data_IF_172976975591
#
_entry.id   IF_172976975591
#
_cell.length_a   1.000
_cell.length_b   1.000
_cell.length_c   1.000
_cell.angle_alpha   90.00
_cell.angle_beta   90.00
_cell.angle_gamma   90.00
#
_symmetry.space_group_name_H-M   'P 1'
#
loop_
_entity.id
_entity.type
_entity.pdbx_description
1 polymer ?
#
# COMPACT_ATOMS: atom_id res chain seq x y z
N UNK A 1 21.59 35.19 29.96
CA UNK A 1 21.50 34.04 30.13
C UNK A 1 20.98 33.67 29.10
N UNK A 2 21.12 33.24 28.04
CA UNK A 2 20.20 33.04 26.91
C UNK A 2 20.09 31.08 26.60
N UNK A 3 19.01 30.74 27.16
CA UNK A 3 19.20 29.11 26.82
C UNK A 3 19.08 28.41 25.91
N UNK A 4 19.87 28.32 24.77
CA UNK A 4 20.06 27.92 23.79
C UNK A 4 19.17 26.69 23.76
N UNK A 5 17.30 26.70 23.37
CA UNK A 5 16.24 25.85 22.99
C UNK A 5 17.57 25.04 21.72
N UNK A 6 18.54 23.73 21.83
CA UNK A 6 18.46 23.08 20.62
C UNK A 6 17.82 22.13 19.84
N UNK A 7 16.89 22.67 19.30
CA UNK A 7 16.22 22.15 18.63
C UNK A 7 16.73 20.99 18.18
N UNK A 8 15.94 19.83 18.43
CA UNK A 8 16.47 18.61 18.03
C UNK A 8 16.06 18.20 17.26
N UNK A 9 16.65 17.96 15.84
CA UNK A 9 16.51 17.36 14.44
C UNK A 9 15.24 16.65 14.33
N UNK A 10 14.34 16.67 13.76
CA UNK A 10 13.09 16.57 13.28
C UNK A 10 13.45 14.44 13.30
N UNK A 11 13.77 13.71 13.82
CA UNK A 11 14.03 12.74 13.37
C UNK A 11 12.48 12.07 12.88
N UNK A 12 12.68 11.51 11.56
CA UNK A 12 11.56 11.19 10.75
C UNK A 12 10.57 10.57 11.70
N UNK A 13 9.57 10.65 12.17
CA UNK A 13 9.29 10.33 13.15
C UNK A 13 8.42 8.59 13.06
N UNK A 14 9.63 8.14 13.31
CA UNK A 14 9.13 6.18 13.70
C UNK A 14 7.86 5.88 14.25
N UNK A 15 6.98 5.33 13.28
CA UNK A 15 5.53 5.09 14.12
C UNK A 15 5.83 4.69 15.20
N UNK A 16 4.68 4.51 16.34
CA UNK A 16 4.59 4.63 17.45
C UNK A 16 4.29 3.05 17.20
N UNK A 17 4.62 2.31 18.28
CA UNK A 17 3.88 0.73 18.58
C UNK A 17 2.69 0.76 18.79
N UNK A 18 1.85 1.60 19.14
CA UNK A 18 0.39 2.04 19.32
C UNK A 18 -0.05 2.27 17.65
N UNK A 19 0.83 2.63 16.63
CA UNK A 19 0.38 2.73 15.10
C UNK A 19 0.54 0.96 14.69
N UNK A 20 1.79 0.22 14.90
CA UNK A 20 1.79 -0.82 13.97
C UNK A 20 0.58 -1.52 14.70
N UNK A 21 0.30 -1.79 15.83
CA UNK A 21 -0.99 -2.70 16.38
C UNK A 21 -1.98 -2.16 15.56
N UNK A 22 -2.61 -1.16 15.85
CA UNK A 22 -3.05 -0.14 14.83
C UNK A 22 -3.73 -0.95 13.21
N UNK A 23 -2.43 -0.74 12.97
CA UNK A 23 -1.84 -0.81 11.40
C UNK A 23 -2.40 -2.76 11.07
N UNK A 24 -2.03 -3.66 12.29
CA UNK A 24 -2.44 -5.27 12.24
C UNK A 24 -3.82 -5.31 12.67
N UNK A 25 -4.38 -4.68 12.89
CA UNK A 25 -5.83 -4.52 13.52
C UNK A 25 -6.89 -4.68 12.64
N UNK A 26 -6.61 -3.37 11.98
CA UNK A 26 -7.27 -3.23 10.35
C UNK A 26 -6.80 -4.22 9.27
N UNK A 27 -5.61 -5.07 9.13
CA UNK A 27 -5.49 -5.65 8.31
C UNK A 27 -6.39 -6.49 8.47
N UNK A 28 -6.29 -7.46 9.91
CA UNK A 28 -6.56 -8.63 10.40
C UNK A 28 -8.36 -8.32 9.89
N UNK A 29 -8.92 -6.98 10.77
CA UNK A 29 -10.17 -6.78 9.93
C UNK A 29 -10.48 -6.75 8.27
N UNK A 30 -9.55 -6.65 7.63
CA UNK A 30 -9.44 -6.87 6.24
C UNK A 30 -9.46 -8.58 5.66
N UNK A 31 -8.92 -9.10 6.43
CA UNK A 31 -8.46 -10.70 6.40
C UNK A 31 -9.84 -11.16 6.45
N UNK A 32 -10.81 -11.08 7.93
CA UNK A 32 -11.92 -11.34 8.06
C UNK A 32 -13.00 -11.27 6.72
N UNK A 33 -12.90 -10.30 6.37
CA UNK A 33 -13.76 -9.63 5.25
C UNK A 33 -13.57 -10.23 4.40
N UNK A 34 -12.50 -10.87 3.53
CA UNK A 34 -12.07 -11.66 2.57
C UNK A 34 -12.30 -12.97 2.63
N UNK A 35 -11.88 -13.44 3.54
CA UNK A 35 -12.10 -14.76 4.05
C UNK A 35 -14.06 -14.87 4.53
N UNK A 36 -14.67 -13.64 4.27
CA UNK A 36 -16.18 -14.16 4.84
C UNK A 36 -16.73 -14.72 3.54
N UNK A 37 -17.78 -15.90 3.95
CA UNK A 37 -18.30 -17.02 3.26
C UNK A 37 -19.88 -16.85 3.61
N UNK A 38 -20.74 -16.24 2.98
CA UNK A 38 -21.89 -16.07 3.16
C UNK A 38 -22.54 -17.43 3.13
N UNK A 39 -23.86 -17.91 4.12
CA UNK A 39 -24.43 -19.27 4.18
C UNK A 39 -24.34 -19.74 2.69
N UNK A 40 -24.28 -21.28 3.06
CA UNK A 40 -24.13 -22.65 1.63
C UNK A 40 -24.93 -22.61 0.71
N UNK A 41 -25.81 -21.37 0.54
CA UNK A 41 -26.02 -21.28 -0.95
C UNK A 41 -26.76 -19.46 -1.19
N UNK A 42 -25.79 -18.57 -1.22
CA UNK A 42 -25.70 -17.37 -1.19
C UNK A 42 -25.58 -17.31 -2.97
N UNK A 43 -26.28 -16.31 -3.68
CA UNK A 43 -25.50 -15.94 -4.79
C UNK A 43 -24.23 -15.40 -4.46
N UNK A 44 -23.65 -15.95 -6.20
CA UNK A 44 -22.38 -15.46 -6.42
C UNK A 44 -22.74 -13.60 -6.94
N UNK A 45 -23.60 -13.06 -7.32
CA UNK A 45 -24.00 -11.58 -8.05
C UNK A 45 -23.96 -10.89 -6.58
N UNK A 46 -24.21 -11.55 -5.03
CA UNK A 46 -24.05 -10.83 -4.28
C UNK A 46 -22.88 -10.69 -3.37
N UNK A 47 -21.97 -11.84 -3.69
CA UNK A 47 -20.80 -12.33 -3.07
C UNK A 47 -19.29 -11.48 -3.57
N UNK A 48 -19.75 -11.73 -5.28
CA UNK A 48 -18.58 -10.74 -6.16
C UNK A 48 -18.28 -9.83 -5.84
N UNK A 49 -19.15 -8.96 -5.77
CA UNK A 49 -19.28 -7.71 -6.10
C UNK A 49 -19.19 -6.87 -4.13
N UNK A 50 -19.22 -7.81 -3.09
CA UNK A 50 -19.26 -7.60 -1.75
C UNK A 50 -17.31 -7.38 -1.88
N UNK A 51 -17.19 -8.76 -2.46
CA UNK A 51 -15.05 -8.76 -2.49
C UNK A 51 -14.40 -7.49 -2.90
N UNK A 52 -15.29 -7.03 -4.40
CA UNK A 52 -14.89 -6.25 -5.33
C UNK A 52 -14.90 -4.66 -4.62
N UNK A 53 -15.70 -4.51 -3.21
CA UNK A 53 -15.63 -3.14 -2.80
C UNK A 53 -14.59 -3.22 -1.78
N UNK A 54 -14.53 -4.54 -1.10
CA UNK A 54 -13.37 -4.64 -0.07
C UNK A 54 -12.04 -4.35 -0.33
N UNK A 55 -11.68 -5.09 -2.04
CA UNK A 55 -10.09 -4.98 -2.60
C UNK A 55 -10.14 -3.39 -2.83
N UNK A 56 -11.35 -2.65 -3.65
CA UNK A 56 -10.64 -1.37 -3.46
C UNK A 56 -10.63 -0.77 -2.80
N UNK A 57 -11.66 -0.63 -1.45
CA UNK A 57 -11.41 -0.19 0.00
C UNK A 57 -9.89 -0.46 0.51
N UNK A 58 -9.38 -2.03 0.50
CA UNK A 58 -7.57 -2.36 0.54
C UNK A 58 -6.73 -1.42 -0.25
N UNK A 59 -7.26 -1.38 -1.40
CA UNK A 59 -6.04 -0.28 -2.07
C UNK A 59 -5.79 0.94 -1.90
N UNK A 60 -6.87 1.80 -1.39
CA UNK A 60 -7.03 3.11 -0.63
C UNK A 60 -6.55 2.85 0.56
N UNK A 61 -6.07 1.96 1.01
CA UNK A 61 -5.55 2.11 2.77
C UNK A 61 -4.10 1.74 2.17
N UNK A 62 -4.11 1.00 1.08
CA UNK A 62 -2.33 0.76 0.99
C UNK A 62 -1.45 1.27 0.37
N UNK A 63 -2.27 2.58 -0.16
CA UNK A 63 -1.76 3.50 -1.05
C UNK A 63 -2.23 5.21 -0.75
N UNK A 64 -1.57 5.68 -0.98
CA UNK A 64 -1.39 7.38 -1.23
C UNK A 64 -2.40 7.73 -2.43
N UNK A 65 -3.17 8.89 -2.15
CA UNK A 65 -3.73 9.28 -3.52
C UNK A 65 -2.66 9.49 -4.91
N UNK A 66 -1.49 9.83 -4.16
CA UNK A 66 -0.15 9.84 -5.65
C UNK A 66 0.59 8.04 -5.67
N UNK A 67 -0.20 7.01 -5.15
CA UNK A 67 0.13 6.11 -5.83
C UNK A 67 1.42 5.17 -4.53
N UNK A 68 1.64 5.76 -3.66
CA UNK A 68 3.16 5.57 -2.90
C UNK A 68 2.32 4.72 -1.95
N UNK A 69 2.92 3.71 -1.97
CA UNK A 69 2.78 2.65 -0.90
C UNK A 69 3.24 2.87 0.63
N UNK A 70 2.04 2.67 1.88
CA UNK A 70 2.81 3.10 2.86
C UNK A 70 3.22 1.57 3.37
N UNK A 71 4.49 1.39 4.22
CA UNK A 71 5.41 0.23 4.22
C UNK A 71 4.93 -0.30 5.24
N UNK A 72 4.20 0.39 6.17
CA UNK A 72 3.90 0.00 8.23
C UNK A 72 2.71 -0.56 7.16
N UNK A 73 1.57 -0.10 6.79
CA UNK A 73 0.34 -0.98 6.10
C UNK A 73 0.72 -2.35 5.25
N UNK A 74 1.62 -2.13 4.32
CA UNK A 74 2.08 -3.13 3.47
C UNK A 74 2.81 -4.32 4.38
N UNK A 75 3.51 -3.94 5.78
CA UNK A 75 4.13 -4.71 7.00
C UNK A 75 2.87 -5.22 7.45
N UNK A 76 1.89 -4.71 7.55
CA UNK A 76 0.77 -5.37 8.42
C UNK A 76 -0.21 -6.15 7.42
N UNK A 77 -0.46 -5.78 6.31
CA UNK A 77 -0.66 -6.96 5.31
C UNK A 77 -0.06 -7.95 5.07
N UNK A 78 0.97 -8.10 4.86
CA UNK A 78 1.73 -9.50 4.84
C UNK A 78 1.79 -10.25 6.03
N UNK A 79 1.62 -9.64 7.66
CA UNK A 79 2.34 -10.36 8.48
C UNK A 79 0.68 -10.90 9.09
N UNK A 80 -0.30 -10.22 8.78
CA UNK A 80 -1.50 -10.39 8.71
C UNK A 80 -2.24 -12.26 8.60
N UNK A 81 -1.32 -12.00 7.44
CA UNK A 81 -1.85 -13.60 6.22
C UNK A 81 -3.27 -12.82 5.09
N UNK A 82 -3.21 -11.43 5.55
CA UNK A 82 -4.17 -11.03 4.49
C UNK A 82 -3.37 -10.47 2.75
N UNK A 83 -2.88 -10.78 2.57
CA UNK A 83 -1.74 -10.66 1.51
C UNK A 83 -1.93 -12.47 0.65
N UNK A 84 -1.77 -13.26 1.54
CA UNK A 84 -2.06 -14.48 1.26
C UNK A 84 -3.78 -14.73 0.84
N UNK A 85 -4.82 -14.39 0.97
CA UNK A 85 -5.98 -14.34 1.19
C UNK A 85 -6.65 -13.74 0.32
N UNK A 86 -5.72 -12.24 0.05
CA UNK A 86 -5.86 -11.94 -1.52
C UNK A 86 -5.45 -12.63 -2.47
N UNK A 87 -4.26 -12.81 -2.66
CA UNK A 87 -3.97 -13.63 -3.79
C UNK A 87 -4.81 -14.67 -3.50
N UNK A 88 -5.17 -15.65 -2.73
CA UNK A 88 -5.68 -17.03 -2.95
C UNK A 88 -7.20 -16.80 -3.78
N UNK A 89 -7.71 -15.25 -3.85
CA UNK A 89 -9.21 -15.13 -4.13
C UNK A 89 -9.54 -15.78 -5.86
N UNK A 90 -8.50 -15.78 -5.97
CA UNK A 90 -8.10 -16.44 -7.67
C UNK A 90 -8.43 -17.89 -7.74
N UNK A 91 -7.87 -18.32 -6.98
CA UNK A 91 -7.92 -19.71 -6.86
C UNK A 91 -9.05 -20.46 -6.49
N UNK A 92 -9.70 -19.72 -5.47
CA UNK A 92 -10.71 -19.94 -4.55
C UNK A 92 -12.26 -20.04 -4.93
N UNK A 93 -12.80 -18.44 -6.06
CA UNK A 93 -13.78 -18.67 -6.84
C UNK A 93 -13.32 -18.33 -8.26
N UNK A 94 -12.48 -18.47 -8.96
CA UNK A 94 -11.96 -18.89 -10.81
C UNK A 94 -11.42 -20.55 -10.76
N UNK A 95 -11.33 -21.04 -9.81
CA UNK A 95 -9.84 -22.38 -10.06
C UNK A 95 -10.91 -23.57 -10.56
N UNK A 96 -10.48 -24.57 -11.02
CA UNK A 96 -10.86 -25.65 -12.74
C UNK A 96 -12.10 -26.30 -12.24
N UNK A 97 -12.55 -26.09 -10.61
CA UNK A 97 -13.24 -27.51 -10.19
C UNK A 97 -14.59 -26.95 -9.65
N UNK A 98 -15.44 -25.71 -9.98
CA UNK A 98 -16.21 -25.28 -9.57
C UNK A 98 -17.55 -25.36 -10.73
N UNK A 99 -18.33 -25.84 -10.29
CA UNK A 99 -19.76 -25.61 -10.77
C UNK A 99 -20.34 -24.17 -11.31
N UNK A 100 -19.51 -23.33 -11.82
CA UNK A 100 -19.76 -22.08 -11.80
C UNK A 100 -21.04 -21.82 -12.50
N UNK A 101 -22.01 -21.28 -11.94
CA UNK A 101 -22.85 -20.44 -12.21
C UNK A 101 -21.99 -18.72 -12.56
N UNK A 102 -22.22 -18.59 -13.84
CA UNK A 102 -21.05 -17.52 -14.37
C UNK A 102 -22.35 -16.40 -14.22
N UNK A 103 -22.03 -14.96 -13.25
CA UNK A 103 -22.42 -13.76 -13.41
C UNK A 103 -21.72 -12.72 -13.74
N UNK A 104 -22.05 -11.85 -13.76
CA UNK A 104 -21.65 -10.46 -14.63
C UNK A 104 -20.40 -9.75 -13.78
N UNK A 105 -20.65 -9.99 -12.50
CA UNK A 105 -19.69 -9.09 -11.46
C UNK A 105 -18.75 -9.81 -11.26
N UNK A 106 -18.62 -10.73 -11.67
CA UNK A 106 -17.02 -11.64 -11.95
C UNK A 106 -15.87 -10.77 -12.76
N UNK A 107 -16.50 -10.28 -13.70
CA UNK A 107 -15.69 -9.34 -14.88
C UNK A 107 -15.34 -7.93 -13.72
N UNK A 108 -16.24 -7.44 -12.54
CA UNK A 108 -15.59 -6.74 -11.68
C UNK A 108 -14.76 -7.19 -10.34
N UNK A 109 -15.27 -8.10 -10.12
CA UNK A 109 -13.81 -8.47 -8.89
C UNK A 109 -12.86 -8.49 -9.91
N UNK A 110 -12.64 -9.19 -11.20
CA UNK A 110 -11.48 -9.25 -11.72
C UNK A 110 -10.72 -8.29 -11.91
N UNK A 111 -11.42 -7.19 -12.26
CA UNK A 111 -10.74 -5.74 -12.14
C UNK A 111 -10.81 -5.01 -11.31
N UNK A 112 -10.90 -5.15 -9.75
CA UNK A 112 -10.83 -5.18 -8.49
C UNK A 112 -9.76 -5.53 -8.08
N UNK A 113 -9.48 -6.73 -8.28
CA UNK A 113 -8.53 -7.33 -8.29
C UNK A 113 -6.87 -7.18 -8.97
N UNK A 114 -7.06 -7.62 -10.50
CA UNK A 114 -6.13 -6.99 -11.07
C UNK A 114 -5.11 -5.40 -10.77
N UNK A 115 -5.87 -4.67 -10.89
CA UNK A 115 -5.89 -2.71 -10.43
C UNK A 115 -5.01 -3.64 -9.29
N UNK A 116 -5.36 -3.48 -8.22
CA UNK A 116 -4.14 -4.06 -6.76
C UNK A 116 -3.35 -4.46 -7.38
N UNK A 117 -3.53 -5.48 -7.98
CA UNK A 117 -2.11 -6.48 -7.98
C UNK A 117 -1.17 -5.68 -8.86
N UNK A 118 -1.36 -4.84 -10.26
CA UNK A 118 -0.41 -4.08 -10.91
C UNK A 118 0.30 -3.28 -9.98
N UNK A 119 -0.46 -2.53 -8.48
CA UNK A 119 0.10 -1.78 -7.97
C UNK A 119 1.00 -2.25 -6.93
N UNK A 120 0.83 -3.77 -6.40
CA UNK A 120 1.65 -4.59 -5.05
C UNK A 120 3.04 -4.80 -6.02
N UNK A 121 2.78 -5.09 -7.77
CA UNK A 121 3.88 -5.64 -8.30
C UNK A 121 4.97 -4.32 -8.96
N UNK A 122 4.58 -3.41 -8.90
CA UNK A 122 5.03 -1.59 -8.76
C UNK A 122 6.36 -1.38 -8.30
N UNK A 123 7.86 -1.96 -8.81
CA UNK A 123 8.65 -2.14 -8.43
C UNK A 123 8.97 -0.21 -7.92
N UNK A 124 8.59 0.35 -9.01
CA UNK A 124 8.95 1.83 -8.66
C UNK A 124 9.02 2.77 -7.85
N UNK A 125 7.36 2.40 -7.50
CA UNK A 125 6.65 2.64 -6.12
C UNK A 125 7.10 2.28 -4.74
N UNK A 126 7.67 1.35 -4.97
CA UNK A 126 8.17 0.77 -4.05
C UNK A 126 9.54 1.13 -3.38
N UNK A 127 10.22 1.30 -4.73
CA UNK A 127 11.81 2.09 -4.09
C UNK A 127 11.64 3.05 -4.24
N UNK A 128 10.42 4.17 -4.51
CA UNK A 128 10.23 6.06 -4.36
C UNK A 128 9.32 5.99 -3.17
N UNK A 129 8.99 5.06 -2.63
CA UNK A 129 7.65 5.93 -1.30
C UNK A 129 8.48 6.59 -0.48
N UNK A 130 7.37 7.57 -0.04
CA UNK A 130 8.46 8.13 0.85
C UNK A 130 7.74 7.85 1.91
N UNK A 131 6.88 6.80 1.93
CA UNK A 131 6.43 6.14 3.26
C UNK A 131 7.81 4.88 4.01
N UNK A 132 9.05 4.96 3.48
CA UNK A 132 9.54 3.82 3.67
C UNK A 132 9.53 4.06 5.23
N UNK A 133 10.15 2.77 6.18
CA UNK A 133 10.07 2.74 7.62
C UNK A 133 12.00 2.69 7.75
N UNK A 134 11.67 4.01 8.81
CA UNK A 134 13.33 4.20 9.20
C UNK A 134 13.72 2.97 9.39
N UNK A 135 15.27 2.69 9.26
CA UNK A 135 16.37 1.35 9.68
C UNK A 135 15.98 1.13 10.66
N UNK A 136 16.40 2.17 11.58
CA UNK A 136 16.10 2.13 12.93
C UNK A 136 14.47 1.41 13.84
N UNK A 137 13.32 1.50 13.11
CA UNK A 137 12.70 0.76 13.53
C UNK A 137 12.99 -0.36 13.37
N UNK A 138 12.21 -1.02 15.01
CA UNK A 138 12.29 -2.66 14.68
C UNK A 138 11.61 -3.45 13.63
N UNK A 139 10.41 -2.71 13.07
CA UNK A 139 9.36 -3.66 12.11
C UNK A 139 10.28 -3.10 10.45
N UNK A 140 10.84 -1.91 10.53
CA UNK A 140 11.92 -2.58 9.28
C UNK A 140 12.51 -3.61 9.14
N UNK A 141 13.37 -4.20 10.22
CA UNK A 141 14.54 -5.19 9.59
C UNK A 141 12.77 -6.01 9.87
N UNK A 142 11.57 -6.41 10.26
CA UNK A 142 10.61 -7.44 10.09
C UNK A 142 10.77 -7.75 8.39
N UNK A 143 10.53 -6.60 8.07
CA UNK A 143 9.40 -6.35 6.65
C UNK A 143 10.58 -5.80 5.65
N UNK A 144 11.25 -6.87 5.27
CA UNK A 144 12.59 -6.57 3.89
C UNK A 144 11.59 -6.08 2.74
N UNK A 145 11.76 -4.85 2.40
CA UNK A 145 10.31 -4.69 1.14
C UNK A 145 10.79 -5.23 -0.12
N UNK A 146 12.10 -5.07 -0.83
CA UNK A 146 12.48 -6.45 -1.82
C UNK A 146 12.09 -7.54 -1.48
N UNK A 147 12.31 -8.41 -0.38
CA UNK A 147 11.65 -9.53 -0.76
C UNK A 147 10.35 -10.24 -0.14
N UNK A 148 10.02 -8.49 -0.23
CA UNK A 148 8.18 -8.65 -0.07
C UNK A 148 8.03 -8.07 -1.65
N UNK A 149 8.26 -7.35 -2.38
CA UNK A 149 8.16 -6.95 -3.52
C UNK A 149 8.09 -8.32 -4.39
N UNK A 150 9.12 -9.32 -4.32
CA UNK A 150 9.53 -10.25 -4.92
C UNK A 150 8.69 -11.59 -4.79
N UNK A 151 8.05 -11.66 -3.91
CA UNK A 151 6.88 -12.20 -3.24
C UNK A 151 5.88 -11.71 -4.14
N UNK A 152 5.40 -10.51 -3.57
CA UNK A 152 4.06 -9.86 -4.70
C UNK A 152 4.23 -10.47 -6.34
N UNK A 153 5.56 -10.19 -7.21
CA UNK A 153 5.46 -10.54 -8.23
C UNK A 153 5.11 -11.95 -8.41
N UNK A 154 5.32 -12.61 -7.53
CA UNK A 154 5.97 -14.12 -7.54
C UNK A 154 4.06 -14.60 -7.14
N UNK A 155 3.46 -14.32 -6.77
CA UNK A 155 2.02 -14.18 -6.49
C UNK A 155 1.19 -13.87 -7.74
N UNK A 156 1.53 -12.60 -7.76
CA UNK A 156 0.68 -11.95 -9.22
C UNK A 156 0.89 -12.57 -10.53
N UNK A 157 2.21 -13.17 -10.83
CA UNK A 157 2.58 -14.41 -11.97
C UNK A 157 1.65 -15.64 -11.63
N UNK A 158 1.98 -16.38 -10.83
CA UNK A 158 1.14 -17.22 -10.47
C UNK A 158 -0.52 -16.97 -10.93
N UNK A 159 -1.32 -16.07 -9.98
CA UNK A 159 -2.49 -16.36 -10.45
C UNK A 159 -2.85 -15.52 -11.30
N UNK A 160 -2.11 -14.66 -12.00
CA UNK A 160 -2.44 -13.41 -13.36
C UNK A 160 -2.33 -14.79 -14.52
N UNK A 161 -1.52 -15.98 -14.04
CA UNK A 161 -1.56 -17.21 -15.23
C UNK A 161 -3.03 -17.99 -15.01
N UNK A 162 -3.36 -18.02 -13.82
CA UNK A 162 -4.67 -18.32 -13.65
C UNK A 162 -5.57 -18.22 -14.61
N UNK A 163 -6.25 -16.63 -13.70
CA UNK A 163 -7.24 -15.95 -14.66
C UNK A 163 -6.99 -15.82 -16.62
N UNK A 164 -5.85 -15.57 -16.67
CA UNK A 164 -5.47 -15.53 -18.58
C UNK A 164 -5.55 -16.95 -18.84
N UNK A 165 -5.52 -18.45 -18.00
CA UNK A 165 -6.02 -19.60 -18.89
C UNK A 165 -7.43 -19.71 -18.45
N UNK A 166 -7.92 -19.31 -18.31
CA UNK A 166 -9.90 -19.43 -17.94
C UNK A 166 -10.57 -18.43 -18.61
N UNK A 167 -9.59 -17.12 -18.97
CA UNK A 167 -10.26 -16.16 -19.75
C UNK A 167 -11.07 -16.08 -21.27
N UNK A 168 -11.00 -17.49 -21.88
CA UNK A 168 -11.16 -18.24 -22.91
C UNK A 168 -13.08 -19.31 -22.37
N UNK A 169 -12.49 -19.40 -21.36
CA UNK A 169 -13.82 -20.09 -20.71
C UNK A 169 -14.68 -19.08 -20.28
N UNK A 170 -14.61 -18.02 -19.80
CA UNK A 170 -15.61 -16.57 -18.64
C UNK A 170 -16.59 -16.54 -20.25
N UNK A 171 -17.92 -16.71 -20.06
CA UNK A 171 -18.41 -15.82 -20.56
C UNK A 171 -19.31 -14.52 -20.31
N UNK A 172 -17.83 -13.38 -20.83
CA UNK A 172 -17.73 -11.81 -20.06
C UNK A 172 -17.40 -11.40 -21.71
N UNK A 173 -18.41 -10.33 -21.45
CA UNK A 173 -18.63 -9.22 -22.93
C UNK A 173 -17.18 -9.26 -23.52
N UNK A 174 -17.10 -9.21 -24.59
CA UNK A 174 -15.95 -8.93 -25.75
C UNK A 174 -14.61 -7.67 -24.65
N UNK A 175 -15.63 -6.62 -24.33
CA UNK A 175 -14.79 -5.58 -24.11
C UNK A 175 -14.22 -5.66 -23.16
N UNK A 176 -15.13 -6.54 -22.20
CA UNK A 176 -14.62 -6.80 -20.57
C UNK A 176 -13.84 -7.80 -20.44
N UNK A 177 -13.74 -8.57 -21.45
CA UNK A 177 -12.16 -9.42 -21.67
C UNK A 177 -11.22 -8.59 -22.22
N UNK A 178 -11.10 -8.33 -23.02
CA UNK A 178 -9.96 -6.84 -23.69
C UNK A 178 -9.35 -6.24 -22.67
N UNK A 179 -10.29 -5.55 -21.54
CA UNK A 179 -9.93 -5.11 -20.60
C UNK A 179 -8.57 -6.07 -19.23
N UNK A 180 -9.35 -7.00 -19.28
CA UNK A 180 -8.67 -8.37 -18.59
C UNK A 180 -7.94 -8.05 -19.11
N UNK A 181 -7.50 -8.96 -20.21
CA UNK A 181 -6.07 -9.09 -20.99
C UNK A 181 -5.11 -7.41 -21.34
N UNK A 182 -5.51 -6.09 -21.32
CA UNK A 182 -4.71 -5.61 -20.96
C UNK A 182 -4.16 -5.47 -19.42
N UNK A 183 -5.29 -5.64 -18.64
CA UNK A 183 -4.68 -5.28 -17.44
C UNK A 183 -3.64 -6.22 -16.77
N UNK A 184 -3.68 -7.66 -17.30
CA UNK A 184 -2.67 -9.08 -17.12
C UNK A 184 -1.22 -8.49 -17.92
N UNK A 185 -1.52 -7.87 -19.45
CA UNK A 185 -0.25 -7.63 -19.72
C UNK A 185 0.32 -6.56 -18.75
N UNK A 186 -0.17 -5.39 -18.44
CA UNK A 186 -0.17 -4.25 -17.26
C UNK A 186 0.75 -4.85 -16.25
N UNK A 187 0.45 -5.89 -15.62
CA UNK A 187 1.22 -6.63 -14.45
C UNK A 187 2.27 -7.66 -14.93
N UNK A 188 2.25 -8.03 -16.13
CA UNK A 188 3.37 -9.02 -17.11
C UNK A 188 4.61 -7.86 -16.94
N UNK A 189 4.02 -6.84 -17.72
CA UNK A 189 5.02 -5.66 -17.72
C UNK A 189 5.68 -5.04 -16.63
N UNK A 190 4.77 -4.77 -15.10
CA UNK A 190 5.57 -4.06 -14.54
C UNK A 190 6.61 -5.18 -13.64
N UNK A 191 5.95 -6.39 -13.69
CA UNK A 191 6.97 -7.83 -13.34
C UNK A 191 8.10 -7.62 -13.88
N UNK A 192 8.22 -7.74 -15.11
CA UNK A 192 9.63 -7.52 -16.50
C UNK A 192 10.24 -6.63 -15.53
N UNK A 193 9.53 -5.42 -15.79
CA UNK A 193 10.86 -4.13 -15.13
C UNK A 193 10.78 -4.46 -13.71
N UNK A 194 10.52 -4.81 -13.06
CA UNK A 194 10.86 -5.50 -11.90
C UNK A 194 12.00 -6.51 -11.87
N UNK A 195 12.27 -7.33 -12.47
CA UNK A 195 12.92 -8.10 -12.97
C UNK A 195 14.50 -7.89 -13.57
N UNK A 196 13.90 -6.80 -14.59
CA UNK A 196 15.12 -6.68 -15.81
C UNK A 196 15.68 -5.66 -14.69
N UNK A 197 17.17 -5.42 -14.56
CA UNK A 197 18.10 -4.71 -14.10
C UNK A 197 18.08 -3.22 -14.64
N UNK A 198 17.96 -2.38 -14.13
CA UNK A 198 17.88 -1.36 -14.82
C UNK A 198 19.09 -1.26 -15.83
N UNK A 199 19.46 -1.10 -17.14
CA UNK A 199 20.44 -1.31 -18.01
C UNK A 199 20.97 0.53 -17.23
N UNK A 200 22.17 0.28 -17.89
CA UNK A 200 23.16 1.61 -17.44
C UNK A 200 22.87 2.91 -18.04
N UNK A 201 21.80 2.75 -19.11
CA UNK A 201 21.23 3.76 -20.30
C UNK A 201 19.91 4.13 -19.30
N UNK A 202 19.77 3.15 -18.68
CA UNK A 202 18.19 3.89 -17.70
C UNK A 202 18.41 4.10 -16.31
N UNK A 203 19.73 3.59 -16.11
CA UNK A 203 20.33 4.42 -14.58
C UNK A 203 21.01 5.51 -15.27
N UNK A 204 21.13 5.99 -16.26
CA UNK A 204 21.44 7.42 -16.55
C UNK A 204 19.94 8.77 -16.50
N UNK A 205 18.95 7.54 -17.18
CA UNK A 205 17.97 8.04 -17.32
C UNK A 205 16.99 8.46 -15.84
N UNK A 206 17.68 8.09 -14.66
CA UNK A 206 17.17 7.65 -13.26
C UNK A 206 17.71 9.19 -12.69
N UNK A 207 19.24 9.08 -13.01
CA UNK A 207 20.51 9.73 -12.54
C UNK A 207 20.19 10.77 -12.91
N UNK A 208 19.64 11.14 -13.79
CA UNK A 208 19.16 12.44 -14.96
C UNK A 208 17.66 13.47 -13.71
N UNK A 209 17.06 11.82 -13.30
CA UNK A 209 16.36 13.02 -12.57
C UNK A 209 16.16 13.43 -11.06
N UNK A 210 17.52 12.71 -10.30
CA UNK A 210 17.50 12.87 -9.73
C UNK A 210 18.61 14.24 -9.25
N UNK A 211 19.39 14.39 -10.35
CA UNK A 211 20.65 15.38 -10.50
C UNK A 211 19.73 16.26 -11.00
N UNK A 212 18.62 16.28 -11.99
CA UNK A 212 17.76 17.18 -12.57
C UNK A 212 17.03 17.71 -11.30
N UNK A 213 16.50 16.80 -10.82
CA UNK A 213 15.96 17.40 -9.33
C UNK A 213 16.92 18.13 -8.47
N UNK A 214 18.04 17.76 -8.04
CA UNK A 214 18.95 18.14 -7.16
C UNK A 214 19.95 19.96 -8.25
N UNK A 215 19.22 19.79 -9.58
CA UNK A 215 19.32 20.84 -10.51
C UNK A 215 18.02 22.12 -10.32
N UNK A 216 17.37 21.38 -10.41
CA UNK A 216 15.75 22.14 -10.21
C UNK A 216 15.87 23.16 -9.05
N UNK A 217 16.32 22.16 -7.89
CA UNK A 217 16.85 22.45 -6.40
C UNK A 217 17.63 23.50 -6.35
N UNK A 218 18.55 23.45 -6.98
CA UNK A 218 19.48 24.26 -6.77
C UNK A 218 19.18 25.57 -8.20
N UNK A 219 18.41 25.72 -8.54
CA UNK A 219 17.63 26.82 -9.39
C UNK A 219 16.31 27.56 -8.84
N UNK A 220 16.27 26.76 -7.66
CA UNK A 220 14.94 27.40 -6.74
C UNK A 220 15.62 28.61 -6.13
N UNK A 221 15.17 29.60 -5.67
CA UNK A 221 15.78 30.89 -5.13
C UNK A 221 15.82 30.51 -3.35
N UNK A 222 16.94 30.21 -3.21
CA UNK A 222 17.30 30.33 -1.23
C UNK A 222 16.47 30.62 -0.53
N UNK A 223 16.01 32.02 -0.78
CA UNK A 223 15.50 32.80 0.11
C UNK A 223 13.89 32.43 0.02
N UNK A 224 13.57 32.10 -1.00
CA UNK A 224 12.23 31.50 -1.20
C UNK A 224 11.43 30.35 -0.11
N UNK A 225 12.80 29.13 -0.56
CA UNK A 225 12.31 27.90 0.81
C UNK A 225 13.00 28.29 2.10
N UNK A 226 13.78 28.99 2.22
CA UNK A 226 13.75 29.91 3.98
C UNK A 226 12.92 30.52 4.28
N UNK A 227 11.93 31.23 3.52
CA UNK A 227 10.40 31.80 3.63
C UNK A 227 9.57 30.98 4.10
N UNK A 228 9.68 29.78 3.38
CA UNK A 228 8.01 28.83 3.73
C UNK A 228 8.78 28.18 4.86
N UNK A 229 10.19 28.19 5.24
CA UNK A 229 10.54 27.20 6.48
C UNK A 229 10.04 28.03 8.15
N UNK A 230 10.55 29.39 7.56
CA UNK A 230 10.50 30.15 8.75
C UNK A 230 9.13 30.65 8.86
N UNK A 231 7.88 30.39 7.83
CA UNK A 231 6.76 30.23 8.12
C UNK A 231 6.17 29.02 8.97
N UNK A 232 6.99 27.99 8.90
CA UNK A 232 6.65 26.99 10.26
C UNK A 232 6.52 25.24 9.25
N UNK A 233 6.51 25.24 7.64
CA UNK A 233 6.71 24.39 6.61
C UNK A 233 8.18 23.75 7.17
N UNK A 234 8.10 22.19 6.46
CA UNK A 234 8.66 21.19 6.49
C UNK A 234 9.80 21.48 4.98
N UNK A 235 11.16 21.97 5.25
CA UNK A 235 12.34 22.31 4.67
C UNK A 235 11.87 21.29 2.87
N UNK A 236 11.78 19.94 2.92
CA UNK A 236 11.40 18.94 1.98
C UNK A 236 9.94 19.52 1.35
N UNK A 237 8.93 19.86 1.93
CA UNK A 237 7.88 20.17 1.75
C UNK A 237 7.61 21.44 0.81
N UNK A 238 8.13 22.24 1.43
CA UNK A 238 8.54 23.88 0.63
C UNK A 238 9.47 23.42 -0.61
N UNK A 239 10.08 22.86 -0.87
CA UNK A 239 11.32 22.48 -1.83
C UNK A 239 10.26 21.83 -2.98
N UNK A 240 9.72 20.58 -2.42
CA UNK A 240 8.60 19.76 -3.36
C UNK A 240 7.61 21.05 -3.90
N UNK A 241 6.79 21.76 -3.09
CA UNK A 241 6.00 22.36 -3.10
C UNK A 241 6.31 23.56 -4.26
N UNK A 242 7.29 24.40 -3.75
CA UNK A 242 8.09 25.54 -5.12
C UNK A 242 8.48 24.46 -6.34
N UNK A 243 9.02 23.49 -6.34
CA UNK A 243 9.09 22.71 -7.99
C UNK A 243 7.65 22.72 -8.25
N UNK A 244 6.69 22.94 -7.70
CA UNK A 244 5.37 22.44 -8.70
C UNK A 244 4.81 23.83 -8.94
N UNK A 245 4.68 25.03 -7.81
CA UNK A 245 4.21 25.96 -7.83
C UNK A 245 5.90 26.80 -8.05
N UNK A 246 5.49 27.40 -9.07
CA UNK A 246 7.31 28.52 -9.15
C UNK A 246 6.75 29.96 -8.24
N UNK A 247 5.87 30.01 -7.72
CA UNK A 247 5.70 31.10 -6.48
C UNK A 247 5.63 30.97 -4.89
N UNK A 248 5.94 31.71 -4.41
CA UNK A 248 6.36 31.60 -3.20
C UNK A 248 4.77 31.43 -2.39
N UNK A 249 3.91 32.56 -3.02
CA UNK A 249 2.92 32.80 -2.50
C UNK A 249 1.75 31.48 -2.95
N UNK A 250 1.58 30.64 -3.98
CA UNK A 250 1.02 29.73 -4.34
C UNK A 250 1.47 27.87 -4.04
N UNK A 251 3.19 28.19 -3.22
CA UNK A 251 3.26 26.92 -2.94
C UNK A 251 2.62 27.19 -1.45
N UNK A 252 2.77 28.31 -0.63
CA UNK A 252 2.30 28.47 0.61
C UNK A 252 0.84 28.20 0.59
N UNK A 253 0.09 28.88 -0.36
CA UNK A 253 -1.22 28.00 -0.79
C UNK A 253 -1.80 26.78 -0.60
N UNK A 254 -0.60 25.94 -1.48
CA UNK A 254 -1.01 24.43 -1.80
C UNK A 254 -0.15 23.62 -0.04
N UNK A 255 0.62 24.09 0.31
CA UNK A 255 1.46 23.58 1.56
C UNK A 255 -0.08 23.96 2.97
N UNK A 256 -0.59 24.94 2.81
CA UNK A 256 -1.84 25.10 3.64
C UNK A 256 -2.65 24.47 3.46
N UNK A 257 -3.39 24.16 2.04
CA UNK A 257 -4.26 23.43 1.41
C UNK A 257 -3.96 21.80 1.98
N UNK A 258 -2.85 21.56 2.03
CA UNK A 258 -2.19 20.36 2.75
C UNK A 258 -2.39 19.87 4.01
N UNK A 259 -1.08 20.99 4.63
CA UNK A 259 -1.40 21.01 6.17
C UNK A 259 -2.01 21.50 6.73
N UNK A 260 -3.36 21.87 6.17
CA UNK A 260 -4.70 21.98 6.72
C UNK A 260 -5.71 20.86 6.53
N UNK A 261 -5.52 19.87 5.66
CA UNK A 261 -5.61 18.33 6.19
C UNK A 261 -4.78 17.83 7.26
N UNK A 262 -4.14 18.01 7.52
CA UNK A 262 -2.92 17.70 8.97
C UNK A 262 -2.98 18.48 10.02
N UNK A 263 -3.36 19.49 9.75
CA UNK A 263 -3.65 20.48 11.19
C UNK A 263 -5.47 19.79 11.54
N UNK A 264 -6.15 19.18 10.80
CA UNK A 264 -7.45 18.93 11.24
C UNK A 264 -7.57 17.39 11.86
N UNK A 265 -6.16 16.44 11.47
CA UNK A 265 -6.10 15.65 12.31
C UNK A 265 -5.25 15.96 13.66
N UNK A 266 -4.55 16.69 14.05
CA UNK A 266 -4.28 17.72 15.29
C UNK A 266 -5.20 18.20 16.28
N UNK A 267 -6.07 18.73 15.21
CA UNK A 267 -7.26 19.93 16.62
C UNK A 267 -7.72 18.73 17.11
N UNK A 268 -8.31 17.78 16.84
CA UNK A 268 -8.82 16.88 17.17
C UNK A 268 -8.53 16.04 18.56
N UNK A 269 -7.24 15.93 18.63
CA UNK A 269 -6.66 15.60 19.74
C UNK A 269 -6.13 16.46 21.02
N UNK A 270 -6.60 18.02 20.72
CA UNK A 270 -6.15 19.22 21.67
C UNK A 270 -7.57 20.24 22.87
N UNK A 271 -8.39 19.52 22.56
CA UNK A 271 -9.63 19.55 23.45
C UNK A 271 -9.61 19.16 24.87
N UNK A 272 -8.66 19.55 25.47
CA UNK A 272 -8.96 18.83 26.93
C UNK A 272 -8.59 20.70 27.83
N UNK A 273 -9.45 20.61 28.49
CA UNK A 273 -11.03 20.81 29.91
C UNK A 273 -11.52 21.85 30.19
N UNK A 274 -12.66 22.03 30.49
CA UNK A 274 -13.13 22.89 31.63
C UNK A 274 -13.54 22.03 32.33
N UNK A 275 -12.99 21.54 33.17
CA UNK A 275 -13.96 21.27 34.52
C UNK A 275 -14.14 22.42 35.30
N UNK A 276 -15.81 22.16 35.60
CA UNK A 276 -16.16 23.16 36.98
C UNK A 276 -16.17 22.14 38.07
N UNK A 277 -15.94 23.02 39.10
CA UNK A 277 -15.52 22.51 40.35
C UNK A 277 -17.35 22.00 41.29
N UNK A 278 -17.25 20.99 41.61
CA UNK A 278 -18.19 20.72 42.82
C UNK A 278 -17.26 19.28 43.58
N UNK A 279 -17.60 20.07 45.16
CA UNK A 279 -17.20 19.78 45.83
C UNK A 279 -17.24 17.98 46.21
N UNK A 280 -16.31 17.37 46.91
CA UNK A 280 -16.15 16.18 47.92
C UNK A 280 -17.12 15.44 48.49
N UNK A 281 -16.73 14.32 48.14
CA UNK A 281 -17.12 13.26 49.41
C UNK A 281 -16.06 12.19 49.33
N UNK A 282 -15.67 11.24 50.35
CA UNK A 282 -14.28 10.42 50.70
C UNK A 282 -14.97 9.20 50.36
N UNK A 283 -14.35 8.46 49.94
CA UNK A 283 -15.12 6.89 49.43
C UNK A 283 -13.63 5.90 48.38
N UNK A 284 -12.93 5.37 49.88
CA UNK A 284 -11.76 4.43 49.57
C UNK A 284 -12.46 3.18 49.31
N UNK A 285 -11.75 2.92 48.05
CA UNK A 285 -12.55 1.68 47.94
C UNK A 285 -11.29 1.17 46.30
N UNK A 286 -10.48 0.13 46.58
CA UNK A 286 -9.45 -0.32 45.58
C UNK A 286 -10.63 -0.79 44.41
N UNK A 287 -10.62 -0.38 43.34
CA UNK A 287 -10.70 -1.57 42.16
C UNK A 287 -9.89 -0.57 40.91
N UNK A 288 -8.44 -0.92 40.79
CA UNK A 288 -8.11 -0.29 39.28
C UNK A 288 -8.11 -1.79 38.68
N UNK A 289 -9.39 -1.64 37.93
CA UNK A 289 -9.90 -2.45 36.59
C UNK A 289 -8.82 -1.37 35.93
N UNK A 290 -7.60 -2.41 35.49
CA UNK A 290 -6.48 -2.30 34.46
C UNK A 290 -7.40 -3.26 33.40
N UNK A 291 -8.08 -2.86 32.24
CA UNK A 291 -8.36 -2.98 30.95
C UNK A 291 -7.37 -3.34 30.33
N UNK A 292 -6.80 -4.05 31.09
CA UNK A 292 -5.75 -5.49 30.19
C UNK A 292 -7.22 -6.01 29.14
N UNK A 293 -7.05 -5.40 28.13
CA UNK A 293 -7.29 -6.65 27.15
C UNK A 293 -6.32 -7.60 26.77
N UNK A 294 -6.71 -8.76 27.87
CA UNK A 294 -5.47 -9.94 27.33
C UNK A 294 -5.19 -10.27 26.19
N UNK A 295 -4.44 -9.76 25.47
CA UNK A 295 -4.45 -10.55 24.22
C UNK A 295 -3.69 -11.82 24.16
N UNK A 296 -4.87 -12.58 23.77
CA UNK A 296 -4.68 -14.13 23.30
C UNK A 296 -3.96 -13.78 22.19
N UNK A 297 -2.58 -14.15 22.35
CA UNK A 297 -1.56 -14.69 21.36
C UNK A 297 -1.87 -15.92 20.06
N UNK A 298 -3.30 -15.89 20.23
CA UNK A 298 -4.18 -17.12 19.15
C UNK A 298 -3.92 -16.35 17.82
N UNK A 299 -2.85 -16.99 17.26
CA UNK A 299 -2.52 -17.64 16.01
C UNK A 299 -2.16 -16.35 15.18
N UNK A 300 -1.32 -15.56 15.44
CA UNK A 300 -0.55 -15.20 14.36
C UNK A 300 0.30 -16.68 13.53
N UNK A 301 -0.59 -17.06 12.61
CA UNK A 301 0.64 -17.96 11.78
C UNK A 301 1.02 -17.22 10.78
N UNK A 302 2.55 -16.78 11.58
CA UNK A 302 3.25 -15.96 10.83
C UNK A 302 3.70 -16.59 9.78
N UNK A 303 3.17 -16.05 8.27
CA UNK A 303 3.64 -16.55 7.13
C UNK A 303 4.94 -16.29 7.22
N UNK A 304 5.38 -17.70 5.95
CA UNK A 304 6.95 -17.50 6.15
C UNK A 304 7.85 -17.09 5.65
N UNK A 305 8.75 -16.71 6.59
CA UNK A 305 9.54 -15.39 6.45
C UNK A 305 9.93 -15.18 5.65
N UNK A 306 10.08 -13.79 5.01
CA UNK A 306 10.12 -13.19 3.77
C UNK A 306 11.58 -12.96 3.48
N UNK A 307 12.06 -13.56 4.32
CA UNK A 307 13.95 -14.12 4.03
C UNK A 307 13.98 -15.71 3.30
N UNK A 308 12.77 -16.59 3.55
CA UNK A 308 12.64 -17.84 2.93
C UNK A 308 12.15 -17.52 1.62
N UNK A 309 11.84 -16.61 1.19
CA UNK A 309 11.04 -16.65 -0.18
C UNK A 309 12.15 -16.54 -1.08
N UNK A 310 12.31 -17.57 -1.90
CA UNK A 310 13.17 -17.90 -2.83
C UNK A 310 13.11 -16.66 -4.20
N UNK A 311 14.39 -16.23 -4.96
CA UNK A 311 14.54 -15.25 -5.62
C UNK A 311 13.36 -15.69 -7.03
N UNK A 312 12.62 -14.89 -7.62
CA UNK A 312 11.81 -15.23 -8.62
C UNK A 312 12.46 -15.43 -10.13
N UNK A 313 11.84 -16.70 -10.34
CA UNK A 313 12.69 -17.50 -11.26
C UNK A 313 12.16 -17.00 -12.67
N UNK A 314 13.28 -15.85 -13.14
CA UNK A 314 13.23 -15.19 -14.51
C UNK A 314 13.18 -16.00 -16.30
N UNK A 315 13.65 -17.17 -15.45
CA UNK A 315 13.49 -18.17 -16.95
C UNK A 315 12.14 -18.64 -16.97
N UNK A 316 11.38 -19.13 -16.11
CA UNK A 316 10.53 -19.48 -16.12
C UNK A 316 9.22 -18.30 -16.45
N UNK A 317 9.05 -17.21 -16.31
CA UNK A 317 8.60 -16.31 -16.34
C UNK A 317 8.25 -15.74 -17.79
N UNK A 318 9.61 -15.86 -18.15
CA UNK A 318 10.21 -15.80 -19.78
C UNK A 318 9.74 -16.39 -20.34
N UNK A 319 9.75 -17.51 -20.21
CA UNK A 319 9.09 -19.64 -20.27
C UNK A 319 7.48 -19.20 -20.79
N UNK A 320 7.07 -19.11 -19.86
CA UNK A 320 5.25 -18.28 -19.65
C UNK A 320 4.94 -17.65 -20.36
N UNK A 321 5.49 -16.86 -20.45
CA UNK A 321 5.09 -15.33 -21.34
C UNK A 321 5.15 -15.56 -22.49
N UNK A 322 6.40 -16.41 -23.02
CA UNK A 322 6.78 -16.76 -24.61
C UNK A 322 5.74 -17.92 -25.02
N UNK A 323 5.22 -18.59 -24.11
CA UNK A 323 4.33 -19.79 -24.32
C UNK A 323 3.02 -19.09 -24.54
N UNK A 324 2.69 -18.67 -23.83
CA UNK A 324 0.72 -18.53 -23.34
C UNK A 324 0.64 -17.25 -23.85
N UNK A 325 1.19 -15.77 -24.09
CA UNK A 325 1.62 -14.70 -25.07
C UNK A 325 1.95 -14.81 -26.40
N UNK A 326 2.79 -15.50 -26.89
CA UNK A 326 3.54 -15.88 -28.21
C UNK A 326 2.71 -16.57 -28.93
N UNK A 327 1.55 -17.67 -28.25
CA UNK A 327 1.56 -18.45 -29.22
C UNK A 327 -0.52 -17.65 -29.49
N UNK A 328 -1.34 -16.98 -28.60
CA UNK A 328 -2.24 -16.24 -28.66
C UNK A 328 -2.53 -15.15 -29.36
N UNK A 329 -1.06 -14.44 -29.53
CA UNK A 329 -1.27 -13.29 -30.57
C UNK A 329 -0.77 -13.66 -32.30
N UNK A 330 -0.89 -14.30 -32.23
CA UNK A 330 -0.53 -14.93 -33.93
C UNK A 330 -1.05 -15.80 -34.56
N UNK A 331 -2.31 -16.04 -33.95
CA UNK A 331 -4.01 -17.15 -34.39
C UNK A 331 -5.14 -15.78 -34.84
#
# INVERSE_FOLDING_TARGET
MTRTRRIQENEGGTPCENAVQLALQIMKGFQQALEWKPYDKTDPAIMLPYLAIWINNLSNILYDERKSPYHLMLSAFYRTGTHDTFFNIISNYFGSDQDQNYCVEMGQLLQAWLSLTERLVNAHAFRHSRYKMSERFAEAKRFPTEKYLTKCQQDAFRQANVVFSMLSSLPLSEAVNFNICDMIVSIYREIVKGIVPLTEKQRQAVTTTSEDRKKMEAELDGASIDLLVDMGFDRDAAVDALLEYSTVPEAAEYLIATDGLGRLRQSSTDERIDADEIDAEEGSGSQNNDLNVEFEDVLLKEPISLNEVPPLDTRLVLTSLCKDVGYDLFI
#
